data_IF_998996416787
#
_entry.id   IF_998996416787
#
_cell.length_a   1.000
_cell.length_b   1.000
_cell.length_c   1.000
_cell.angle_alpha   90.00
_cell.angle_beta   90.00
_cell.angle_gamma   90.00
#
_symmetry.space_group_name_H-M   'P 1'
#
loop_
_entity.id
_entity.type
_entity.pdbx_description
1 polymer ?
#
# COMPACT_ATOMS: atom_id res chain seq x y z
N UNK A 1 5.98 18.96 -13.92
CA UNK A 1 6.56 19.14 -12.98
C UNK A 1 6.32 19.06 -11.46
N UNK A 2 4.54 19.01 -11.37
CA UNK A 2 3.83 17.68 -10.56
C UNK A 2 4.38 16.78 -10.03
N UNK A 3 4.16 15.46 -10.48
CA UNK A 3 4.35 14.29 -10.66
C UNK A 3 6.13 13.86 -10.21
N UNK A 4 6.90 14.96 -10.40
CA UNK A 4 8.63 14.82 -10.33
C UNK A 4 8.40 15.34 -8.74
N UNK A 5 8.02 16.51 -8.37
CA UNK A 5 8.11 16.93 -6.81
C UNK A 5 7.06 15.64 -6.30
N UNK A 6 6.22 15.53 -6.33
CA UNK A 6 5.32 14.26 -5.62
C UNK A 6 6.75 12.84 -5.64
N UNK A 7 6.95 12.30 -6.48
CA UNK A 7 7.89 11.50 -6.49
C UNK A 7 8.96 11.54 -6.13
N UNK A 8 9.86 12.77 -5.78
CA UNK A 8 11.14 12.92 -4.46
C UNK A 8 10.72 12.89 -3.29
N UNK A 9 9.56 13.34 -2.68
CA UNK A 9 8.70 13.17 -1.41
C UNK A 9 8.48 11.61 -1.03
N UNK A 10 8.00 10.93 -2.33
CA UNK A 10 8.24 9.52 -2.05
C UNK A 10 9.73 8.91 -1.73
N UNK A 11 10.47 9.00 -2.61
CA UNK A 11 11.92 8.82 -2.14
C UNK A 11 12.44 9.27 -1.03
N UNK A 12 12.13 10.41 -0.79
CA UNK A 12 13.00 10.88 0.86
C UNK A 12 12.04 10.04 1.63
N UNK A 13 11.00 9.95 1.53
CA UNK A 13 10.34 9.16 2.51
C UNK A 13 10.93 7.25 2.53
N UNK A 14 11.23 7.29 1.72
CA UNK A 14 11.99 5.85 1.89
C UNK A 14 13.68 5.75 2.35
N UNK A 15 14.11 6.92 2.27
CA UNK A 15 15.49 7.40 2.92
C UNK A 15 15.47 7.35 4.05
N UNK A 16 14.24 8.02 4.55
CA UNK A 16 13.72 7.78 6.27
C UNK A 16 13.96 6.75 6.59
N UNK A 17 12.47 6.12 6.06
CA UNK A 17 12.73 4.77 6.75
C UNK A 17 13.35 3.72 6.73
N UNK A 18 14.40 4.00 5.72
CA UNK A 18 15.88 3.19 6.09
C UNK A 18 16.66 3.16 6.48
N UNK A 19 17.04 4.68 7.20
CA UNK A 19 17.08 5.49 8.73
C UNK A 19 16.64 4.91 9.90
N UNK A 20 15.44 5.14 9.76
CA UNK A 20 14.70 3.84 10.98
C UNK A 20 14.85 2.70 10.56
N UNK A 21 14.94 1.97 9.90
CA UNK A 21 15.59 0.66 9.81
C UNK A 21 16.63 0.35 10.26
N UNK A 22 17.97 1.13 10.22
CA UNK A 22 19.01 0.75 10.60
C UNK A 22 18.91 1.18 12.33
N UNK A 23 18.53 1.81 12.53
CA UNK A 23 18.66 2.77 14.02
C UNK A 23 17.55 1.77 15.03
N UNK A 24 16.61 1.33 14.45
CA UNK A 24 15.96 -0.12 15.10
C UNK A 24 16.76 -1.27 15.28
N UNK A 25 17.31 -1.47 13.68
CA UNK A 25 18.40 -2.95 14.62
C UNK A 25 19.65 -2.57 15.35
N UNK A 26 19.74 -1.15 15.33
CA UNK A 26 20.87 -1.10 16.26
C UNK A 26 20.72 -0.88 17.32
N UNK A 27 19.33 -0.40 17.64
CA UNK A 27 18.83 -0.36 19.38
C UNK A 27 18.79 -1.72 20.17
N UNK A 28 19.02 -3.28 19.20
CA UNK A 28 19.38 -4.04 19.98
C UNK A 28 20.71 -3.95 20.74
N UNK A 29 21.56 -3.51 20.10
CA UNK A 29 22.88 -3.49 21.31
C UNK A 29 23.14 -2.25 22.00
N UNK A 30 21.69 -1.03 21.94
CA UNK A 30 21.76 0.18 22.74
C UNK A 30 21.97 -0.14 24.42
N UNK A 31 22.54 0.85 25.47
CA UNK A 31 22.24 0.80 26.59
C UNK A 31 20.88 0.67 27.01
N UNK A 32 21.02 0.15 28.61
CA UNK A 32 19.63 0.22 28.93
C UNK A 32 19.46 0.68 29.96
N UNK A 33 18.11 1.02 30.89
CA UNK A 33 17.93 2.35 31.67
C UNK A 33 16.46 0.97 32.32
N UNK A 34 16.37 1.34 33.77
CA UNK A 34 14.94 1.25 34.26
C UNK A 34 14.10 2.11 33.92
N UNK A 35 13.42 2.40 33.73
CA UNK A 35 12.05 2.91 33.71
C UNK A 35 10.79 2.65 34.16
N UNK A 36 9.84 3.66 34.31
CA UNK A 36 8.13 3.28 34.44
C UNK A 36 7.60 3.74 32.92
N UNK A 37 5.82 3.46 32.94
CA UNK A 37 5.22 4.01 31.93
C UNK A 37 4.54 4.87 33.46
N UNK A 38 4.07 6.39 32.35
CA UNK A 38 3.67 7.37 33.42
C UNK A 38 1.94 7.78 32.68
N UNK A 39 1.90 7.22 31.22
CA UNK A 39 0.45 7.12 30.73
C UNK A 39 0.91 5.81 29.89
N UNK A 40 -0.62 5.55 29.80
CA UNK A 40 -1.03 4.60 28.84
C UNK A 40 -2.50 4.38 28.77
N UNK A 41 -2.82 4.52 27.48
CA UNK A 41 -4.56 4.78 26.97
C UNK A 41 -4.66 4.61 25.53
N UNK A 42 -5.77 4.43 24.89
CA UNK A 42 -6.34 4.30 23.69
C UNK A 42 -6.26 5.82 23.61
N UNK A 43 -6.43 6.16 22.46
CA UNK A 43 -6.61 7.60 21.95
C UNK A 43 -7.84 7.27 20.91
N UNK A 44 -8.89 7.88 20.68
CA UNK A 44 -9.83 7.72 18.94
C UNK A 44 -9.82 9.52 18.60
N UNK A 45 -9.13 8.99 17.48
CA UNK A 45 -9.63 10.65 16.88
C UNK A 45 -10.64 10.34 15.96
N UNK A 46 -11.71 11.11 15.60
CA UNK A 46 -12.92 11.18 15.48
C UNK A 46 -12.36 11.95 13.52
N UNK A 47 -12.93 11.72 12.41
CA UNK A 47 -12.69 12.22 11.28
C UNK A 47 -14.10 12.14 10.31
N UNK A 48 -14.18 12.82 9.26
CA UNK A 48 -15.32 12.46 8.09
C UNK A 48 -15.37 11.08 7.71
N UNK A 49 -14.12 10.39 7.64
CA UNK A 49 -14.31 9.22 7.06
C UNK A 49 -14.01 8.25 7.90
N UNK A 50 -14.27 8.37 9.41
CA UNK A 50 -14.42 7.81 10.45
C UNK A 50 -13.57 7.63 12.01
N UNK A 51 -13.44 6.69 12.81
CA UNK A 51 -12.83 6.34 13.84
C UNK A 51 -11.70 5.67 14.07
N UNK A 52 -10.40 6.63 14.02
CA UNK A 52 -9.09 5.58 14.08
C UNK A 52 -8.41 6.02 15.45
N UNK A 53 -8.41 4.93 16.21
CA UNK A 53 -7.87 4.39 17.53
C UNK A 53 -6.01 4.30 17.70
N UNK A 54 -5.28 5.26 18.12
CA UNK A 54 -3.56 4.92 18.63
C UNK A 54 -3.49 4.90 20.13
N UNK A 55 -2.75 4.90 20.53
CA UNK A 55 -2.17 4.14 21.96
C UNK A 55 -1.12 5.58 22.48
N UNK A 56 -1.18 5.81 23.45
CA UNK A 56 -1.12 7.07 23.74
C UNK A 56 -0.55 6.59 25.35
N UNK A 57 0.84 5.99 24.67
CA UNK A 57 2.26 5.07 25.70
C UNK A 57 3.24 6.41 26.58
N UNK A 58 3.76 6.95 27.25
CA UNK A 58 5.20 7.58 27.89
C UNK A 58 5.39 7.61 28.88
N UNK A 59 6.77 7.10 29.27
CA UNK A 59 7.40 6.57 30.11
C UNK A 59 8.56 7.46 30.12
N UNK A 60 9.17 7.42 31.64
CA UNK A 60 10.71 7.89 32.16
C UNK A 60 11.17 7.05 32.55
N UNK A 61 12.68 7.04 32.61
CA UNK A 61 13.70 6.23 33.00
C UNK A 61 14.88 7.28 33.30
N UNK A 62 15.69 6.85 33.72
CA UNK A 62 17.49 7.77 34.21
C UNK A 62 18.35 7.11 33.92
N UNK A 63 18.86 7.80 33.00
CA UNK A 63 20.51 8.00 32.77
C UNK A 63 21.08 9.07 33.21
N UNK A 64 22.35 8.20 33.88
CA UNK A 64 23.32 8.85 35.23
C UNK A 64 22.80 9.96 36.15
N UNK A 65 21.67 9.68 36.33
CA UNK A 65 20.77 10.67 37.42
C UNK A 65 19.93 11.62 36.66
N UNK A 66 19.94 11.81 35.48
CA UNK A 66 18.86 12.52 34.47
C UNK A 66 17.94 11.89 34.58
N UNK A 67 16.01 12.43 34.78
CA UNK A 67 15.06 11.84 34.19
C UNK A 67 15.05 12.17 32.18
N UNK A 68 14.48 11.15 32.11
CA UNK A 68 14.03 11.25 30.50
C UNK A 68 12.81 10.86 30.13
N UNK A 69 12.15 11.31 29.35
CA UNK A 69 10.85 10.89 29.10
C UNK A 69 10.66 10.30 27.13
N UNK A 70 10.11 9.53 26.81
CA UNK A 70 9.77 9.20 25.72
C UNK A 70 8.44 8.49 25.48
N UNK A 71 8.23 8.29 24.33
CA UNK A 71 6.49 7.83 23.67
C UNK A 71 7.01 7.11 22.73
N UNK A 72 7.84 6.91 22.23
CA UNK A 72 8.25 5.50 21.38
C UNK A 72 8.66 4.23 21.37
N UNK A 73 7.62 3.37 20.97
CA UNK A 73 7.35 1.74 21.51
C UNK A 73 8.32 0.82 20.71
N UNK A 74 8.27 1.19 19.45
CA UNK A 74 8.76 0.31 18.27
C UNK A 74 9.50 2.04 17.62
N UNK A 75 10.48 1.78 17.09
CA UNK A 75 11.31 2.45 16.18
C UNK A 75 10.71 2.34 14.78
N UNK A 76 10.02 3.67 13.65
CA UNK A 76 10.05 3.77 12.54
C UNK A 76 8.34 3.10 12.24
N UNK A 77 7.57 2.78 13.23
CA UNK A 77 6.10 2.44 13.16
C UNK A 77 5.52 2.18 14.48
N UNK A 78 3.51 1.99 14.15
CA UNK A 78 2.95 1.33 14.95
C UNK A 78 2.73 0.05 14.54
N UNK A 79 3.37 -0.63 14.48
CA UNK A 79 3.23 -2.31 13.64
C UNK A 79 2.66 -3.18 15.32
N UNK A 80 1.35 -2.07 16.06
CA UNK A 80 1.15 -3.12 16.78
C UNK A 80 -0.31 -2.85 17.35
N UNK A 81 -0.97 -3.82 17.69
CA UNK A 81 -2.90 -3.56 18.30
C UNK A 81 -2.72 -2.58 19.82
N UNK A 82 -3.26 -1.27 18.77
CA UNK A 82 -3.55 -0.66 20.18
C UNK A 82 -3.74 -0.83 21.31
N UNK A 83 -4.93 -2.03 21.51
CA UNK A 83 -5.67 -2.55 22.83
C UNK A 83 -4.65 -3.42 23.41
N UNK A 84 -3.76 -4.21 22.65
CA UNK A 84 -2.55 -5.04 23.19
C UNK A 84 -1.62 -4.41 24.07
N UNK A 85 -0.76 -3.24 23.28
CA UNK A 85 0.40 -2.62 23.67
C UNK A 85 0.51 -1.74 25.26
N UNK A 86 -1.22 -1.29 25.11
CA UNK A 86 -1.79 -0.16 26.00
C UNK A 86 -2.09 -1.88 27.49
N UNK A 87 -2.55 -2.58 27.29
CA UNK A 87 -2.27 -4.16 28.08
C UNK A 87 -0.80 -4.29 28.43
N UNK A 88 -0.11 -4.63 27.46
CA UNK A 88 1.34 -4.81 27.95
C UNK A 88 1.69 -3.90 28.35
N UNK A 89 1.93 -2.39 28.37
CA UNK A 89 2.30 -1.61 29.51
C UNK A 89 1.21 -0.71 30.25
N UNK A 90 0.17 -1.15 31.26
CA UNK A 90 -0.11 -0.23 31.64
C UNK A 90 0.68 0.49 32.36
N UNK A 91 0.01 1.71 33.57
CA UNK A 91 0.50 2.81 34.35
C UNK A 91 1.17 2.16 35.45
N UNK A 92 2.65 2.55 35.79
CA UNK A 92 3.38 2.49 37.14
C UNK A 92 3.89 0.85 36.81
N UNK A 93 3.66 0.50 35.58
CA UNK A 93 4.67 -0.45 35.74
C UNK A 93 6.30 -0.27 35.17
N UNK A 94 6.72 -0.91 36.00
CA UNK A 94 8.49 -0.85 35.89
C UNK A 94 8.93 -1.58 34.13
N UNK A 95 9.58 -0.81 33.90
CA UNK A 95 9.84 -1.39 32.29
C UNK A 95 11.35 -1.28 31.86
N UNK A 96 11.82 -1.80 30.99
CA UNK A 96 13.78 -1.72 30.67
C UNK A 96 13.03 -0.75 29.23
N UNK A 97 14.52 0.12 29.15
CA UNK A 97 13.99 1.14 28.43
C UNK A 97 15.34 1.49 27.50
N UNK A 98 15.56 1.31 26.47
CA UNK A 98 16.86 1.13 25.46
C UNK A 98 17.14 2.48 25.20
N UNK A 99 18.24 2.83 25.25
CA UNK A 99 18.17 4.59 24.94
C UNK A 99 19.55 4.50 24.04
N UNK A 100 19.70 5.24 22.94
CA UNK A 100 20.61 5.72 22.15
C UNK A 100 21.61 6.25 23.07
N UNK A 101 22.93 5.64 22.93
CA UNK A 101 24.33 6.13 23.45
C UNK A 101 24.52 7.41 23.27
N UNK A 102 24.17 8.06 22.08
CA UNK A 102 24.81 9.16 21.78
C UNK A 102 23.74 10.52 21.76
N UNK A 103 22.07 9.91 22.30
CA UNK A 103 21.75 11.22 22.56
C UNK A 103 20.49 9.85 23.43
N UNK A 104 20.20 10.31 24.42
CA UNK A 104 20.24 9.78 25.60
C UNK A 104 17.95 10.17 25.74
N UNK A 105 17.60 11.02 24.77
CA UNK A 105 16.11 11.63 24.96
C UNK A 105 15.78 10.85 23.92
N UNK A 106 16.82 9.86 23.07
CA UNK A 106 15.69 8.98 21.96
C UNK A 106 15.97 7.43 22.67
N UNK A 107 14.74 7.15 22.75
CA UNK A 107 14.82 5.61 23.87
C UNK A 107 13.52 4.89 23.02
N UNK A 108 13.68 3.29 23.50
CA UNK A 108 12.61 2.84 23.01
C UNK A 108 12.29 1.75 24.15
N UNK A 109 10.78 1.20 23.86
CA UNK A 109 10.54 0.20 24.86
C UNK A 109 10.72 -1.55 24.08
N UNK A 110 10.61 -1.48 22.63
CA UNK A 110 10.90 -3.20 21.75
C UNK A 110 12.03 -2.62 21.08
N UNK A 111 13.18 -3.02 21.11
CA UNK A 111 14.24 -2.64 20.49
C UNK A 111 14.64 -3.38 19.32
N UNK A 112 14.89 -3.86 18.09
CA UNK A 112 15.39 -4.71 17.30
C UNK A 112 13.99 -4.98 16.31
N UNK A 113 12.80 -4.32 16.94
CA UNK A 113 11.43 -4.72 16.00
C UNK A 113 11.40 -3.66 14.59
N UNK A 114 11.64 -4.46 13.23
CA UNK A 114 11.97 -3.78 12.13
C UNK A 114 10.43 -3.21 11.65
N UNK A 115 10.34 -2.15 11.66
CA UNK A 115 9.23 -1.64 10.69
C UNK A 115 9.46 -1.28 9.04
N UNK A 116 8.24 -1.58 8.05
CA UNK A 116 8.55 -1.40 6.81
C UNK A 116 7.99 -0.60 6.05
N UNK A 117 6.84 0.44 6.95
CA UNK A 117 5.71 1.40 7.18
C UNK A 117 6.28 2.95 5.86
N UNK A 118 7.04 3.21 6.59
CA UNK A 118 7.57 4.70 5.60
C UNK A 118 8.30 4.02 3.94
N UNK A 119 8.83 2.74 4.05
CA UNK A 119 9.34 2.00 2.57
C UNK A 119 8.07 2.03 1.45
N UNK A 120 6.99 1.20 2.25
CA UNK A 120 6.56 0.26 1.43
C UNK A 120 5.76 1.93 1.24
N UNK A 121 5.42 2.76 2.13
CA UNK A 121 4.32 4.15 1.61
C UNK A 121 5.10 4.99 0.58
N UNK A 122 6.55 4.93 0.99
CA UNK A 122 7.47 5.91 -0.22
C UNK A 122 7.96 5.17 -1.36
N UNK A 123 7.93 3.66 -1.30
CA UNK A 123 8.12 3.04 -2.95
C UNK A 123 6.38 3.74 -3.71
N UNK A 124 5.27 3.33 -2.87
CA UNK A 124 3.90 3.19 -3.09
C UNK A 124 3.34 4.78 -4.38
N UNK A 125 4.10 5.92 -3.23
CA UNK A 125 4.20 6.91 -3.62
C UNK A 125 4.89 7.21 -4.71
N UNK A 126 5.99 6.68 -4.86
CA UNK A 126 7.32 7.38 -6.08
C UNK A 126 6.71 6.49 -7.45
N UNK A 127 6.53 5.21 -7.54
CA UNK A 127 6.08 4.25 -8.14
C UNK A 127 4.73 4.61 -8.34
N UNK A 128 3.52 4.96 -8.42
CA UNK A 128 2.59 5.77 -8.50
C UNK A 128 2.71 6.99 -9.42
N UNK A 129 3.49 8.45 -8.55
CA UNK A 129 4.12 9.11 -8.99
C UNK A 129 4.73 8.83 -10.78
N UNK A 130 5.48 8.03 -11.04
CA UNK A 130 6.21 7.66 -12.31
C UNK A 130 5.13 7.42 -12.98
N UNK A 131 4.13 6.46 -12.26
CA UNK A 131 2.83 5.90 -13.64
C UNK A 131 1.80 6.89 -13.77
N UNK A 132 1.50 7.82 -13.19
CA UNK A 132 1.02 9.00 -13.30
C UNK A 132 1.46 10.14 -14.22
N UNK A 133 3.08 10.04 -13.79
CA UNK A 133 3.70 11.35 -15.05
C UNK A 133 4.03 10.59 -16.56
N UNK A 134 3.80 9.40 -16.30
CA UNK A 134 4.03 8.89 -17.96
C UNK A 134 2.48 8.67 -18.98
N UNK A 135 1.59 8.55 -18.08
CA UNK A 135 0.19 8.68 -18.28
C UNK A 135 -0.34 10.25 -18.79
N UNK A 136 0.17 10.78 -18.13
CA UNK A 136 -0.33 12.54 -18.16
C UNK A 136 0.63 12.65 -19.39
N UNK A 137 1.58 12.66 -19.51
CA UNK A 137 2.81 13.12 -20.93
C UNK A 137 2.22 12.37 -21.49
N UNK A 138 2.32 10.83 -21.94
CA UNK A 138 1.44 10.15 -22.94
C UNK A 138 -0.11 11.03 -23.63
N UNK A 139 -0.95 11.32 -22.31
CA UNK A 139 -1.90 11.87 -22.99
C UNK A 139 -1.98 13.21 -23.78
N UNK A 140 -0.93 13.85 -22.70
CA UNK A 140 -0.52 15.41 -23.30
C UNK A 140 -0.02 15.25 -25.38
N UNK A 141 0.84 14.52 -25.39
CA UNK A 141 1.44 14.23 -26.80
C UNK A 141 0.77 14.02 -27.28
N UNK A 142 -0.54 13.01 -27.37
CA UNK A 142 -1.48 12.27 -28.15
C UNK A 142 -2.32 13.53 -28.65
N UNK A 143 -3.23 14.27 -27.07
CA UNK A 143 -3.50 15.65 -27.45
C UNK A 143 -3.25 16.57 -28.23
N UNK A 144 -1.74 16.99 -28.58
CA UNK A 144 -1.29 17.37 -29.53
C UNK A 144 -0.43 17.28 -30.53
N UNK A 145 -0.76 15.99 -30.85
CA UNK A 145 -0.67 15.44 -32.13
C UNK A 145 0.72 14.95 -32.57
N UNK A 146 1.57 14.95 -31.40
CA UNK A 146 2.57 14.91 -31.57
C UNK A 146 3.80 13.71 -31.79
N UNK A 147 4.33 13.44 -32.51
CA UNK A 147 5.34 12.00 -32.67
C UNK A 147 5.24 10.89 -31.32
N UNK A 148 4.79 9.97 -31.66
CA UNK A 148 4.68 8.94 -30.11
C UNK A 148 5.81 8.21 -29.84
N UNK A 149 6.67 8.41 -28.71
CA UNK A 149 7.82 8.27 -28.10
C UNK A 149 7.90 6.69 -28.10
N UNK A 150 8.97 5.97 -27.84
CA UNK A 150 8.69 4.57 -27.05
C UNK A 150 8.03 4.72 -25.98
N UNK A 151 8.08 5.19 -24.79
CA UNK A 151 7.49 5.19 -23.78
C UNK A 151 5.80 5.53 -23.31
N UNK A 152 5.62 6.50 -24.99
CA UNK A 152 3.77 6.44 -25.44
C UNK A 152 3.42 5.18 -25.42
N UNK A 153 4.38 4.55 -26.54
CA UNK A 153 3.67 2.97 -26.94
C UNK A 153 3.93 2.28 -25.29
N UNK A 154 4.43 1.95 -24.76
CA UNK A 154 4.62 1.41 -23.58
C UNK A 154 3.52 1.69 -22.57
N UNK A 155 2.90 2.41 -22.77
CA UNK A 155 1.78 3.03 -21.86
C UNK A 155 0.25 2.89 -23.23
N UNK A 156 0.63 2.58 -24.06
CA UNK A 156 -0.72 2.88 -25.26
C UNK A 156 -0.83 1.44 -25.65
N UNK A 157 -0.08 0.33 -25.89
CA UNK A 157 -0.52 -0.91 -26.11
C UNK A 157 -1.26 -1.76 -25.23
N UNK A 158 -0.73 -2.12 -24.12
CA UNK A 158 -1.57 -2.82 -23.28
C UNK A 158 -2.73 -1.99 -23.14
N UNK A 159 -3.37 -1.01 -22.89
CA UNK A 159 -4.58 0.16 -22.98
C UNK A 159 -5.25 -0.27 -23.88
N UNK A 160 -4.83 -0.11 -25.06
CA UNK A 160 -5.12 -0.67 -26.76
C UNK A 160 -5.61 -1.93 -26.64
N UNK A 161 -4.66 -2.94 -26.08
CA UNK A 161 -4.71 -4.49 -26.06
C UNK A 161 -6.17 -5.09 -25.61
N UNK A 162 -6.32 -4.13 -24.12
CA UNK A 162 -7.06 -4.22 -23.23
C UNK A 162 -8.55 -3.87 -23.82
N UNK A 163 -8.81 -2.81 -24.20
CA UNK A 163 -9.73 -2.26 -25.13
C UNK A 163 -10.32 -2.85 -26.23
N UNK A 164 -9.14 -3.55 -26.92
CA UNK A 164 -9.75 -4.40 -28.22
C UNK A 164 -9.98 -5.66 -27.77
N UNK A 165 -9.75 -6.22 -26.73
CA UNK A 165 -10.53 -7.59 -25.93
C UNK A 165 -11.69 -7.28 -25.52
N UNK A 166 -12.35 -5.96 -24.96
CA UNK A 166 -13.07 -5.85 -24.44
C UNK A 166 -13.94 -5.14 -25.92
N UNK A 167 -14.06 -4.16 -26.79
CA UNK A 167 -14.40 -4.10 -27.60
C UNK A 167 -14.93 -5.24 -29.12
N UNK A 168 -13.80 -6.07 -29.25
CA UNK A 168 -13.69 -7.02 -30.09
C UNK A 168 -14.37 -8.44 -29.92
N UNK A 169 -14.21 -8.39 -28.31
CA UNK A 169 -14.80 -9.44 -27.26
C UNK A 169 -16.31 -9.24 -27.37
N UNK A 170 -17.09 -8.48 -27.46
CA UNK A 170 -18.69 -8.10 -27.32
C UNK A 170 -19.19 -9.02 -28.71
N UNK A 171 -18.76 -8.63 -29.55
CA UNK A 171 -19.10 -8.68 -31.18
C UNK A 171 -19.28 -10.21 -31.08
N UNK A 172 -17.97 -11.03 -30.63
CA UNK A 172 -17.23 -12.00 -30.57
C UNK A 172 -17.04 -12.22 -29.61
N UNK A 173 -18.17 -13.18 -28.76
CA UNK A 173 -17.85 -13.81 -27.52
C UNK A 173 -17.10 -14.71 -26.94
N UNK A 174 -16.80 -15.56 -28.05
CA UNK A 174 -16.01 -17.13 -27.95
C UNK A 174 -14.70 -16.84 -27.84
N UNK A 175 -14.26 -15.11 -28.15
CA UNK A 175 -12.95 -14.59 -27.28
C UNK A 175 -12.90 -14.32 -26.02
N UNK A 176 -13.97 -13.73 -25.56
CA UNK A 176 -14.24 -13.51 -24.17
C UNK A 176 -13.64 -15.10 -23.46
N UNK A 177 -14.89 -16.05 -23.52
CA UNK A 177 -14.67 -17.45 -23.44
C UNK A 177 -12.98 -17.93 -23.16
N UNK A 178 -12.49 -17.57 -24.27
CA UNK A 178 -10.74 -18.20 -24.29
C UNK A 178 -9.76 -17.35 -23.63
N UNK A 179 -10.73 -15.75 -23.22
CA UNK A 179 -9.28 -15.06 -22.43
C UNK A 179 -9.68 -15.65 -21.57
N UNK A 180 -11.08 -15.71 -20.74
CA UNK A 180 -11.66 -16.22 -19.48
C UNK A 180 -10.60 -17.77 -19.13
N UNK A 181 -11.25 -18.32 -20.10
CA UNK A 181 -10.18 -19.89 -19.76
C UNK A 181 -8.81 -19.89 -19.59
N UNK A 182 -8.19 -19.06 -20.41
CA UNK A 182 -6.53 -18.84 -20.06
C UNK A 182 -6.14 -18.16 -19.01
N UNK A 183 -6.77 -17.04 -18.67
CA UNK A 183 -6.68 -16.65 -17.54
C UNK A 183 -7.00 -17.01 -15.98
N UNK A 184 -7.96 -18.43 -16.17
CA UNK A 184 -8.19 -19.07 -15.00
C UNK A 184 -7.53 -20.08 -14.93
N UNK A 185 -6.72 -20.36 -16.23
CA UNK A 185 -5.86 -22.07 -16.36
C UNK A 185 -4.54 -20.75 -15.34
N UNK A 186 -4.26 -19.90 -16.23
CA UNK A 186 -2.62 -18.79 -15.43
C UNK A 186 -2.61 -18.51 -13.91
N UNK A 187 -4.18 -18.61 -14.11
CA UNK A 187 -4.22 -18.51 -12.24
C UNK A 187 -4.14 -19.62 -11.20
N UNK A 188 -3.78 -20.62 -12.02
CA UNK A 188 -3.52 -22.08 -11.08
C UNK A 188 -1.70 -22.25 -11.16
N UNK A 189 -1.22 -21.53 -11.59
CA UNK A 189 -0.03 -21.67 -12.06
C UNK A 189 0.81 -21.22 -10.89
N UNK A 190 2.02 -21.24 -10.28
CA UNK A 190 2.92 -20.41 -9.15
C UNK A 190 3.70 -19.83 -9.92
N UNK A 191 2.87 -18.03 -10.17
CA UNK A 191 3.68 -17.46 -10.83
C UNK A 191 4.09 -16.19 -9.58
N UNK A 192 5.02 -16.47 -8.38
CA UNK A 192 5.14 -15.55 -7.98
C UNK A 192 4.23 -14.38 -7.37
N UNK A 193 3.06 -14.78 -6.91
CA UNK A 193 2.02 -13.35 -6.73
C UNK A 193 1.18 -13.03 -8.26
N UNK A 194 1.81 -13.28 -9.33
CA UNK A 194 1.45 -12.41 -10.56
C UNK A 194 -0.12 -13.93 -10.89
N UNK A 195 -0.28 -14.64 -10.27
CA UNK A 195 -1.83 -15.87 -10.20
C UNK A 195 -3.00 -15.32 -9.85
N UNK A 196 -2.75 -13.89 -8.83
CA UNK A 196 -3.72 -13.04 -8.26
C UNK A 196 -4.29 -11.51 -9.75
N UNK A 197 -3.31 -11.43 -10.10
CA UNK A 197 -3.46 -11.00 -11.66
C UNK A 197 -4.58 -11.42 -12.40
N UNK A 198 -3.71 -12.53 -13.19
CA UNK A 198 -5.02 -13.33 -13.75
C UNK A 198 -6.21 -13.55 -13.72
N UNK A 199 -6.55 -14.03 -12.22
CA UNK A 199 -7.78 -14.38 -11.66
C UNK A 199 -8.62 -13.42 -11.62
N UNK A 200 -8.10 -12.12 -10.87
CA UNK A 200 -8.83 -10.63 -11.12
C UNK A 200 -9.14 -10.31 -12.47
N UNK A 201 -8.04 -10.70 -13.42
CA UNK A 201 -8.19 -9.94 -15.08
C UNK A 201 -9.42 -11.52 -15.74
N UNK A 202 -9.41 -12.58 -15.38
CA UNK A 202 -10.50 -13.65 -15.88
C UNK A 202 -11.73 -13.31 -15.06
N UNK A 203 -11.78 -12.73 -14.25
CA UNK A 203 -13.09 -12.65 -13.26
C UNK A 203 -13.89 -10.87 -13.22
N UNK A 204 -12.88 -10.03 -14.61
CA UNK A 204 -13.79 -8.71 -15.17
C UNK A 204 -13.47 -9.50 -16.80
N UNK A 205 -13.40 -10.33 -17.38
CA UNK A 205 -13.74 -11.15 -18.49
C UNK A 205 -14.72 -11.69 -18.45
N UNK A 206 -15.17 -12.31 -17.30
CA UNK A 206 -15.95 -13.65 -17.52
C UNK A 206 -17.31 -12.20 -17.20
N UNK A 207 -17.63 -11.33 -16.48
CA UNK A 207 -18.53 -10.54 -15.98
C UNK A 207 -19.24 -9.52 -17.64
N UNK A 208 -17.88 -9.45 -18.70
CA UNK A 208 -18.09 -8.70 -19.63
C UNK A 208 -18.81 -10.09 -20.73
N UNK A 209 -18.26 -11.35 -20.56
CA UNK A 209 -18.80 -12.35 -21.28
C UNK A 209 -20.55 -12.61 -20.99
N UNK A 210 -20.97 -12.74 -20.03
CA UNK A 210 -22.42 -13.03 -19.21
C UNK A 210 -23.16 -11.76 -19.49
N UNK A 211 -22.42 -10.63 -19.74
CA UNK A 211 -23.08 -9.50 -20.07
C UNK A 211 -23.40 -9.12 -21.23
N UNK A 212 -22.63 -9.71 -22.90
CA UNK A 212 -22.49 -9.86 -24.16
C UNK A 212 -23.18 -10.82 -24.40
N UNK A 213 -23.76 -12.23 -23.48
CA UNK A 213 -24.36 -13.03 -23.84
C UNK A 213 -25.88 -12.34 -23.26
N UNK A 214 -25.93 -11.89 -22.49
CA UNK A 214 -27.52 -11.90 -21.96
C UNK A 214 -28.24 -10.04 -22.68
N UNK A 215 -27.42 -9.52 -23.65
CA UNK A 215 -27.67 -8.66 -24.39
C UNK A 215 -27.87 -9.27 -25.50
N UNK A 216 -27.53 -10.14 -26.01
CA UNK A 216 -27.79 -11.03 -27.56
C UNK A 216 -29.02 -11.99 -27.34
N UNK A 217 -29.56 -12.69 -25.45
CA UNK A 217 -30.41 -13.50 -25.48
C UNK A 217 -31.43 -12.32 -25.26
N UNK A 218 -31.74 -11.02 -24.56
CA UNK A 218 -32.51 -10.13 -25.05
C UNK A 218 -33.07 -9.50 -25.96
N UNK A 219 -31.95 -9.46 -26.79
CA UNK A 219 -32.11 -8.85 -28.33
C UNK A 219 -32.83 -9.93 -28.92
N UNK A 220 -32.65 -11.23 -29.16
CA UNK A 220 -33.27 -13.09 -29.90
C UNK A 220 -34.44 -12.69 -29.19
N UNK A 221 -34.67 -12.30 -27.86
CA UNK A 221 -36.49 -12.28 -27.30
C UNK A 221 -37.39 -11.60 -28.32
N UNK A 222 -36.72 -10.09 -28.15
CA UNK A 222 -37.20 -8.91 -28.82
C UNK A 222 -37.39 -9.35 -29.83
N UNK A 223 -36.62 -10.40 -30.93
CA UNK A 223 -36.73 -10.60 -32.49
C UNK A 223 -38.01 -11.27 -32.47
N UNK A 224 -38.80 -12.25 -31.50
CA UNK A 224 -39.55 -12.89 -31.38
C UNK A 224 -41.12 -12.48 -31.02
N UNK A 225 -41.14 -11.53 -30.07
CA UNK A 225 -42.20 -10.81 -29.60
C UNK A 225 -42.77 -9.89 -31.17
N UNK A 226 -41.66 -9.53 -32.12
CA UNK A 226 -41.95 -8.10 -32.94
C UNK A 226 -42.67 -9.36 -34.48
N UNK A 227 -42.67 -10.65 -34.00
CA UNK A 227 -43.27 -11.85 -35.20
C UNK A 227 -44.23 -12.70 -35.29
N UNK A 228 -44.78 -11.83 -33.95
CA UNK A 228 -46.41 -12.52 -33.43
C UNK A 228 -47.16 -11.76 -33.42
#
# INVERSE_FOLDING_TARGET
MIWGFVGLVGTALFGYGHIKLQESRASVDWPTANGRIITSRVESHESEDGTTYSADIVYVYNVEGTEHSSDVVVIGGHEYSTHNVVQRYPVDKNVTVSYAPDDATNAVLEPGVESYMFQTLGIGIAAGSLFFALIFNTLLRVAAGEERSLLDKLVIYPVKGLWLSLGFGNRHPFILAVLVTAGIYLSTLDLWGLEYVFATAAAIYLLVLIFALYFKFLGWLSSLSEKS
#
